data_IF_325012955521
#
_entry.id   IF_325012955521
#
_cell.length_a   1.000
_cell.length_b   1.000
_cell.length_c   1.000
_cell.angle_alpha   90.00
_cell.angle_beta   90.00
_cell.angle_gamma   90.00
#
_symmetry.space_group_name_H-M   'P 1'
#
loop_
_entity.id
_entity.type
_entity.pdbx_description
1 polymer ?
#
# COMPACT_ATOMS: atom_id res chain seq x y z
N UNK A 1 -18.09 -20.40 14.34
CA UNK A 1 -17.74 -19.52 13.10
C UNK A 1 -18.38 -17.82 13.27
N UNK A 2 -17.23 -17.11 13.06
CA UNK A 2 -17.73 -15.60 13.31
C UNK A 2 -18.37 -14.61 11.76
N UNK A 3 -19.80 -14.72 11.56
CA UNK A 3 -20.37 -14.25 10.87
C UNK A 3 -20.20 -13.08 10.78
N UNK A 4 -19.50 -11.95 10.89
CA UNK A 4 -18.93 -10.63 10.92
C UNK A 4 -17.87 -10.83 10.46
N UNK A 5 -17.33 -10.99 11.12
CA UNK A 5 -15.62 -11.48 10.16
C UNK A 5 -15.75 -12.02 8.57
N UNK A 6 -16.93 -12.99 8.76
CA UNK A 6 -17.03 -13.22 7.00
C UNK A 6 -17.51 -12.50 6.08
N UNK A 7 -18.59 -11.64 6.73
CA UNK A 7 -19.23 -10.39 5.78
C UNK A 7 -18.17 -9.02 6.04
N UNK A 8 -17.40 -8.99 6.44
CA UNK A 8 -16.26 -8.02 6.51
C UNK A 8 -15.05 -8.48 5.84
N UNK A 9 -14.86 -9.55 5.40
CA UNK A 9 -13.93 -9.99 4.50
C UNK A 9 -14.35 -9.78 3.13
N UNK A 10 -15.82 -10.10 3.02
CA UNK A 10 -16.54 -10.25 1.38
C UNK A 10 -16.62 -8.65 1.19
N UNK A 11 -16.95 -7.51 2.04
CA UNK A 11 -17.04 -5.85 1.59
C UNK A 11 -15.51 -5.77 1.77
N UNK A 12 -14.96 -6.35 2.31
CA UNK A 12 -12.90 -5.75 1.84
C UNK A 12 -12.86 -6.44 0.39
N UNK A 13 -12.80 -7.47 -0.07
CA UNK A 13 -12.91 -8.13 -1.47
C UNK A 13 -13.17 -7.35 -2.10
N UNK A 14 -14.24 -6.76 -2.01
CA UNK A 14 -15.36 -5.73 -2.80
C UNK A 14 -15.03 -4.62 -3.08
N UNK A 15 -14.35 -3.96 -2.16
CA UNK A 15 -13.68 -2.78 -2.05
C UNK A 15 -11.96 -2.94 -2.85
N UNK A 16 -11.67 -4.06 -2.70
CA UNK A 16 -10.08 -4.12 -3.55
C UNK A 16 -10.63 -4.10 -4.91
N UNK A 17 -11.24 -5.06 -5.47
CA UNK A 17 -12.36 -5.30 -7.05
C UNK A 17 -12.53 -4.48 -7.23
N UNK A 18 -13.39 -3.24 -6.73
CA UNK A 18 -13.56 -1.85 -6.90
C UNK A 18 -12.25 -0.65 -7.33
N UNK A 19 -11.29 -0.95 -5.99
CA UNK A 19 -9.99 -0.27 -6.11
C UNK A 19 -9.33 -0.67 -7.30
N UNK A 20 -9.17 -2.04 -8.04
CA UNK A 20 -8.64 -2.66 -8.94
C UNK A 20 -8.98 -1.93 -10.32
N UNK A 21 -10.38 -1.64 -10.73
CA UNK A 21 -11.33 -1.32 -11.70
C UNK A 21 -10.87 0.34 -12.27
N UNK A 22 -10.58 0.90 -10.94
CA UNK A 22 -10.85 2.39 -10.86
C UNK A 22 -9.14 2.59 -11.51
N UNK A 23 -8.10 1.43 -11.05
CA UNK A 23 -6.74 1.68 -11.68
C UNK A 23 -6.67 1.61 -13.31
N UNK A 24 -8.14 1.71 -14.22
CA UNK A 24 -8.06 1.80 -15.53
C UNK A 24 -7.80 3.26 -15.73
N UNK A 25 -9.15 4.02 -15.46
CA UNK A 25 -9.08 5.08 -15.48
C UNK A 25 -8.21 6.26 -15.08
N UNK A 26 -7.41 6.75 -15.48
CA UNK A 26 -5.95 7.94 -15.04
C UNK A 26 -6.68 8.80 -14.72
N UNK A 27 -6.97 8.97 -13.15
CA UNK A 27 -6.30 10.92 -13.01
C UNK A 27 -5.94 10.76 -11.80
N UNK A 28 -5.75 12.19 -11.41
CA UNK A 28 -4.99 12.38 -9.41
C UNK A 28 -6.18 12.16 -9.34
N UNK A 29 -7.51 12.96 -9.96
CA UNK A 29 -9.14 12.66 -8.94
C UNK A 29 -9.10 10.92 -8.16
N UNK A 30 -8.91 10.03 -8.96
CA UNK A 30 -9.17 8.87 -8.64
C UNK A 30 -7.85 8.37 -7.78
N UNK A 31 -6.78 8.85 -7.67
CA UNK A 31 -6.00 8.39 -6.84
C UNK A 31 -6.19 9.02 -5.12
N UNK A 32 -6.98 10.12 -5.54
CA UNK A 32 -7.39 10.72 -4.45
C UNK A 32 -9.10 10.29 -3.96
N UNK A 33 -9.62 9.69 -4.65
CA UNK A 33 -11.04 8.75 -4.21
C UNK A 33 -10.30 7.15 -4.20
N UNK A 34 -9.31 6.64 -4.59
CA UNK A 34 -8.87 5.65 -4.02
C UNK A 34 -7.95 5.36 -2.29
N UNK A 35 -7.66 6.42 -1.90
CA UNK A 35 -7.30 6.91 -0.68
C UNK A 35 -8.76 6.84 -0.08
N UNK A 36 -9.54 7.41 -0.47
CA UNK A 36 -11.10 7.53 0.25
C UNK A 36 -11.97 5.85 0.53
N UNK A 37 -11.60 5.25 -0.32
CA UNK A 37 -11.79 4.19 -0.71
C UNK A 37 -10.98 3.02 0.59
N UNK A 38 -9.71 3.54 0.54
CA UNK A 38 -9.00 2.73 1.60
C UNK A 38 -8.80 2.66 2.89
N UNK A 39 -9.73 4.16 3.66
CA UNK A 39 -10.05 4.30 4.68
C UNK A 39 -10.74 3.25 5.27
N UNK A 40 -11.71 2.59 4.44
CA UNK A 40 -12.93 1.94 4.56
C UNK A 40 -11.99 0.50 5.15
N UNK A 41 -10.82 0.02 4.16
CA UNK A 41 -10.33 -1.41 5.38
C UNK A 41 -9.70 -1.84 5.95
N UNK A 42 -9.25 -0.63 6.91
CA UNK A 42 -8.83 -0.33 8.19
C UNK A 42 -9.66 0.62 9.17
N UNK A 43 -9.19 0.16 10.56
CA UNK A 43 -9.69 0.96 11.91
C UNK A 43 -8.06 1.52 12.32
N UNK A 44 -7.03 1.20 11.99
CA UNK A 44 -5.96 1.32 12.75
C UNK A 44 -5.61 2.72 12.72
N UNK A 45 -5.31 3.33 13.93
CA UNK A 45 -5.42 4.93 13.77
C UNK A 45 -4.31 5.90 12.62
N UNK A 46 -3.02 4.46 13.15
CA UNK A 46 -1.60 5.03 12.13
C UNK A 46 -1.98 4.75 10.63
N UNK A 47 -2.85 3.39 10.18
CA UNK A 47 -2.56 3.41 8.81
C UNK A 47 -3.44 4.34 8.21
N UNK A 48 -4.74 4.85 9.60
CA UNK A 48 -5.83 6.31 8.61
C UNK A 48 -4.76 7.02 8.66
N UNK A 49 -4.31 7.58 9.49
CA UNK A 49 -3.23 9.12 9.43
C UNK A 49 -2.24 8.91 8.15
N UNK A 50 -1.61 7.51 7.84
CA UNK A 50 -0.91 7.34 6.33
C UNK A 50 -1.75 7.42 5.27
N UNK A 51 -2.45 7.04 5.64
CA UNK A 51 -3.79 7.35 3.96
C UNK A 51 -4.13 8.70 4.16
N UNK A 52 -4.49 9.47 5.25
CA UNK A 52 -4.33 10.59 4.64
C UNK A 52 -3.23 11.94 4.56
N UNK A 53 -1.60 11.41 4.85
CA UNK A 53 -1.09 11.73 4.44
C UNK A 53 -0.96 11.69 3.05
N UNK A 54 -0.88 10.23 2.49
CA UNK A 54 -0.79 10.44 1.40
C UNK A 54 -1.81 11.11 0.34
N UNK A 55 -2.84 11.30 0.96
CA UNK A 55 -3.97 12.37 0.39
C UNK A 55 -3.59 13.46 -0.31
N UNK A 56 -3.11 14.20 0.89
CA UNK A 56 -2.59 15.46 1.13
C UNK A 56 -1.38 15.51 -0.08
N UNK A 57 -0.45 14.45 -0.14
CA UNK A 57 1.03 14.88 -0.77
C UNK A 57 0.40 15.05 -2.21
N UNK A 58 -0.57 13.73 -2.70
CA UNK A 58 -1.09 14.05 -3.85
C UNK A 58 -2.30 15.27 -3.96
N UNK A 59 -2.95 16.21 -3.41
CA UNK A 59 -3.41 17.37 -3.07
C UNK A 59 -2.46 17.97 -3.56
N UNK A 60 -1.45 18.25 -3.47
CA UNK A 60 -0.16 18.55 -3.37
C UNK A 60 0.49 19.17 -4.88
N UNK A 61 0.57 19.61 -5.38
CA UNK A 61 0.75 19.49 -7.09
C UNK A 61 2.63 19.78 -7.03
N UNK A 62 3.10 19.93 -6.14
CA UNK A 62 4.63 20.37 -6.20
C UNK A 62 5.62 19.30 -5.43
N UNK A 63 4.44 18.14 -5.02
CA UNK A 63 5.02 16.91 -3.53
C UNK A 63 5.18 15.99 -4.59
N UNK A 64 6.42 15.42 -4.39
CA UNK A 64 7.26 14.29 -5.54
C UNK A 64 6.94 13.22 -5.53
N UNK A 65 5.77 12.82 -4.43
CA UNK A 65 4.60 11.96 -4.57
C UNK A 65 3.63 11.59 -5.62
N UNK A 66 2.94 13.34 -6.29
CA UNK A 66 2.32 13.08 -7.27
C UNK A 66 3.23 12.51 -8.43
N UNK A 67 4.39 13.16 -8.53
CA UNK A 67 5.21 12.88 -9.88
C UNK A 67 5.79 11.29 -9.62
N UNK A 68 5.49 10.46 -8.56
CA UNK A 68 5.48 9.13 -8.84
C UNK A 68 4.67 8.18 -9.05
N UNK A 69 3.49 8.58 -8.35
CA UNK A 69 2.20 8.26 -8.62
C UNK A 69 1.95 7.82 -10.28
N UNK A 70 1.99 9.03 -10.57
CA UNK A 70 1.90 9.78 -12.33
C UNK A 70 2.52 8.91 -12.91
N UNK A 71 4.46 8.69 -12.85
CA UNK A 71 4.88 7.29 -13.43
C UNK A 71 4.78 5.84 -13.15
N UNK A 72 3.95 5.78 -12.03
CA UNK A 72 3.50 4.47 -11.52
C UNK A 72 2.15 3.89 -12.75
N UNK A 73 1.61 5.37 -13.08
CA UNK A 73 -0.18 5.11 -13.86
C UNK A 73 0.90 5.15 -15.54
N UNK A 74 1.82 5.78 -16.16
CA UNK A 74 2.46 5.96 -17.30
C UNK A 74 3.11 4.69 -17.60
N UNK A 75 4.20 3.98 -16.65
CA UNK A 75 5.03 3.02 -17.24
C UNK A 75 4.38 1.94 -16.75
N UNK A 76 3.48 1.67 -15.91
CA UNK A 76 3.32 0.00 -15.59
C UNK A 76 1.62 -0.05 -16.83
N UNK A 77 1.37 -1.30 -17.07
CA UNK A 77 0.17 -1.58 -17.98
C UNK A 77 -0.66 -1.75 -16.74
N UNK A 78 -1.67 -1.92 -16.74
CA UNK A 78 -3.14 -1.88 -16.30
C UNK A 78 -3.10 -3.11 -15.55
N UNK A 79 -2.42 -4.13 -15.81
CA UNK A 79 -2.19 -5.66 -15.17
C UNK A 79 -0.94 -5.55 -14.53
N UNK A 80 -0.69 -5.00 -14.61
CA UNK A 80 0.70 -4.63 -13.87
C UNK A 80 0.81 -3.46 -12.49
N UNK A 81 -0.54 -2.86 -12.92
CA UNK A 81 -0.63 -1.62 -11.86
C UNK A 81 -2.18 -2.52 -10.99
N UNK A 82 -2.58 -3.79 -11.22
CA UNK A 82 -3.11 -4.11 -10.45
C UNK A 82 -2.46 -5.42 -9.58
N UNK A 83 -1.49 -6.29 -10.06
CA UNK A 83 -0.42 -7.02 -9.41
C UNK A 83 0.29 -6.05 -8.17
N UNK A 84 0.84 -5.06 -8.84
CA UNK A 84 0.90 -3.74 -7.40
C UNK A 84 0.50 -3.72 -6.38
N UNK A 85 -0.94 -3.35 -6.65
CA UNK A 85 -1.83 -2.98 -5.75
C UNK A 85 -2.23 -4.45 -5.14
N UNK A 86 -2.80 -5.67 -5.47
CA UNK A 86 -2.82 -6.53 -4.51
C UNK A 86 -1.77 -7.07 -4.10
N UNK A 87 -0.53 -7.15 -4.15
CA UNK A 87 0.67 -7.38 -4.14
C UNK A 87 1.17 -5.97 -2.74
N UNK A 88 1.29 -5.30 -2.72
CA UNK A 88 2.03 -4.12 -2.49
C UNK A 88 1.54 -3.73 -1.22
N UNK A 89 0.12 -2.87 -1.43
CA UNK A 89 -0.71 -2.50 -0.41
C UNK A 89 -2.17 -3.76 0.28
N UNK A 90 -2.56 -4.30 -0.79
CA UNK A 90 -2.96 -5.05 -0.21
C UNK A 90 -2.65 -6.02 0.66
N UNK A 91 -1.70 -7.25 0.41
CA UNK A 91 -1.85 -8.03 0.78
C UNK A 91 -0.26 -7.53 1.95
N UNK A 92 0.49 -6.50 1.64
CA UNK A 92 1.60 -6.21 2.12
C UNK A 92 1.26 -5.15 3.48
N UNK A 93 0.33 -4.04 3.07
CA UNK A 93 0.11 -3.58 4.31
C UNK A 93 -0.99 -3.63 4.96
N UNK A 94 -2.30 -3.42 4.46
CA UNK A 94 -3.75 -3.86 5.16
C UNK A 94 -3.79 -5.84 5.66
N UNK A 95 -3.37 -6.34 4.63
CA UNK A 95 -3.66 -8.09 5.31
C UNK A 95 -2.52 -7.70 6.13
N UNK A 96 -0.64 -7.86 5.98
CA UNK A 96 0.38 -8.06 6.23
C UNK A 96 0.16 -7.11 7.71
N UNK A 97 0.26 -6.16 7.81
CA UNK A 97 -0.56 -5.20 9.17
C UNK A 97 -0.79 -6.21 10.67
N UNK A 98 -1.95 -7.02 9.82
CA UNK A 98 -2.82 -7.39 10.96
C UNK A 98 -2.48 -8.77 11.03
N UNK A 99 -1.63 -9.45 10.38
CA UNK A 99 -0.52 -10.34 10.70
C UNK A 99 0.61 -10.64 11.71
N UNK A 100 1.33 -9.47 11.26
CA UNK A 100 2.14 -8.81 11.86
C UNK A 100 1.98 -8.50 13.51
N UNK A 101 0.88 -7.91 13.61
CA UNK A 101 0.33 -7.58 14.80
C UNK A 101 -0.28 -8.67 15.84
N UNK A 102 -0.82 -9.59 14.77
CA UNK A 102 -1.49 -11.14 15.52
C UNK A 102 0.17 -11.60 16.06
N UNK A 103 1.30 -11.98 15.06
CA UNK A 103 2.59 -12.26 15.45
C UNK A 103 3.23 -11.54 16.14
N UNK A 104 3.31 -10.46 16.46
CA UNK A 104 3.62 -9.32 17.99
C UNK A 104 3.05 -9.69 19.04
N UNK A 105 1.52 -9.95 19.41
CA UNK A 105 0.70 -10.35 20.44
C UNK A 105 1.63 -11.61 20.82
N UNK A 106 1.58 -12.61 19.70
CA UNK A 106 1.80 -14.03 19.76
C UNK A 106 3.43 -14.22 20.81
N UNK A 107 4.66 -13.74 20.06
CA UNK A 107 6.02 -13.89 20.15
C UNK A 107 6.45 -12.25 20.33
N UNK A 108 5.89 -11.51 20.95
CA UNK A 108 6.58 -10.53 21.84
C UNK A 108 7.39 -9.07 20.58
N UNK A 109 7.28 -9.71 19.87
CA UNK A 109 8.12 -8.97 18.84
C UNK A 109 7.57 -8.48 17.60
N UNK A 110 7.19 -7.59 16.79
CA UNK A 110 7.08 -7.59 15.72
C UNK A 110 7.82 -7.44 14.34
N UNK A 111 7.92 -8.53 13.48
CA UNK A 111 8.97 -8.85 12.00
C UNK A 111 8.48 -7.03 11.50
N UNK A 112 9.92 -6.92 10.51
CA UNK A 112 10.18 -6.29 9.85
C UNK A 112 8.94 -6.15 8.35
N UNK A 113 8.25 -5.30 7.83
CA UNK A 113 7.50 -5.25 6.67
C UNK A 113 8.56 -4.94 5.57
N UNK A 114 9.73 -4.68 5.26
CA UNK A 114 10.82 -5.01 4.55
C UNK A 114 12.02 -5.31 5.10
N UNK A 115 12.52 -6.35 4.56
CA UNK A 115 14.34 -6.13 4.88
C UNK A 115 15.27 -6.69 3.99
N UNK A 116 15.85 -5.43 4.29
CA UNK A 116 16.43 -5.61 2.71
C UNK A 116 18.21 -6.07 3.31
N UNK A 117 18.54 -7.16 2.48
CA UNK A 117 20.06 -7.75 2.72
C UNK A 117 20.85 -7.65 1.81
N UNK A 118 22.10 -7.49 2.16
CA UNK A 118 23.79 -7.08 1.19
C UNK A 118 24.41 -8.36 1.75
N UNK A 119 24.19 -9.64 1.48
CA UNK A 119 25.36 -10.28 2.38
C UNK A 119 26.91 -10.09 2.12
N UNK A 120 27.03 -9.85 1.08
CA UNK A 120 28.56 -9.78 -0.07
C UNK A 120 28.79 -8.36 0.00
N UNK A 121 27.85 -6.87 0.03
CA UNK A 121 27.88 -5.51 0.26
C UNK A 121 28.78 -5.32 -1.09
N UNK A 122 28.91 -6.59 -1.94
CA UNK A 122 29.75 -6.17 -3.48
C UNK A 122 28.67 -4.81 -4.31
N UNK A 123 27.50 -4.53 -3.83
CA UNK A 123 26.43 -3.50 -5.12
C UNK A 123 27.66 -2.27 -6.00
N UNK A 124 27.62 -3.10 -7.19
CA UNK A 124 28.76 -1.71 -8.10
C UNK A 124 27.83 -0.53 -8.33
N UNK A 125 26.57 -0.67 -7.88
CA UNK A 125 26.08 0.93 -7.79
C UNK A 125 26.40 2.39 -6.71
N UNK A 126 26.95 2.96 -6.83
CA UNK A 126 27.04 4.61 -6.14
C UNK A 126 25.89 4.95 -6.43
N UNK A 127 25.02 4.46 -5.61
CA UNK A 127 23.92 5.42 -5.03
C UNK A 127 24.00 6.08 -3.64
N UNK A 128 23.70 7.45 -3.66
CA UNK A 128 23.52 8.20 -2.89
C UNK A 128 22.61 8.10 -1.65
N UNK A 129 23.87 7.13 -0.67
CA UNK A 129 22.89 6.90 0.69
C UNK A 129 22.68 5.48 0.91
N UNK A 130 23.22 4.29 -0.25
CA UNK A 130 23.45 2.79 0.27
C UNK A 130 24.74 2.93 0.68
N UNK A 131 24.98 1.80 1.73
CA UNK A 131 26.14 1.45 2.70
C UNK A 131 26.97 2.50 2.94
N UNK A 132 27.01 2.97 3.61
CA UNK A 132 28.10 4.18 4.35
C UNK A 132 29.13 4.04 3.95
#
# INVERSE_FOLDING_TARGET
>A
MDFKAQLNNLTTQQIVNIMASLLDKISNENFIKLTYLAEKMTKQPDVLAGIEGIRNYLKNPNHPTRKLFQRVLEHLSLRNRQILFKSLFYNGWFLGGKKRDAFEKEYGFRPPFVMILSPTLHCNLRCKGCYT
#
